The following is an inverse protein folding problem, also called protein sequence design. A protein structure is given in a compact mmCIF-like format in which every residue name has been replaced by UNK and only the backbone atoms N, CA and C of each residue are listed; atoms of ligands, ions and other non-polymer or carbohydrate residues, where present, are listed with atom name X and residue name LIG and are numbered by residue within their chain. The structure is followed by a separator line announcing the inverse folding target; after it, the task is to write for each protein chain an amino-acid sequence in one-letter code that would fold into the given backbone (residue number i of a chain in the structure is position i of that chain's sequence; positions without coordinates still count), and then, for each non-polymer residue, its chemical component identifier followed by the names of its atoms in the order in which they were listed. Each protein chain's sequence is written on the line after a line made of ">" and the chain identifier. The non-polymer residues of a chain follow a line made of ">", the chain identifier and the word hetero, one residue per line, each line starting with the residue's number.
data_IF_758669835753
#
_entry.id   IF_758669835753
#
_cell.length_a   1.000
_cell.length_b   1.000
_cell.length_c   1.000
_cell.angle_alpha   90.00
_cell.angle_beta   90.00
_cell.angle_gamma   90.00
#
_symmetry.space_group_name_H-M   'P 1'
#
loop_
_entity.id
_entity.type
_entity.pdbx_description
1 polymer ?
#
# COMPACT_ATOMS: atom_id res chain seq x y z
N UNK A 1 22.86 -0.90 -24.48
CA UNK A 1 21.74 0.34 -23.65
C UNK A 1 22.63 1.40 -22.84
N UNK A 2 22.75 2.38 -23.06
CA UNK A 2 23.63 3.44 -21.93
C UNK A 2 24.83 3.69 -21.85
N UNK A 3 25.60 4.57 -22.27
CA UNK A 3 27.42 4.72 -22.14
C UNK A 3 27.70 4.77 -20.42
N UNK A 4 28.71 3.89 -20.52
CA UNK A 4 29.57 3.91 -19.19
C UNK A 4 28.85 4.25 -17.52
N UNK A 5 27.61 3.66 -17.31
CA UNK A 5 27.40 3.76 -15.98
C UNK A 5 26.82 5.72 -15.66
N UNK A 6 26.54 6.65 -16.43
CA UNK A 6 26.15 7.67 -16.62
C UNK A 6 24.96 7.90 -15.91
N UNK A 7 24.26 7.18 -16.29
CA UNK A 7 23.10 6.64 -15.23
C UNK A 7 22.79 6.67 -14.15
N UNK A 8 23.39 5.61 -13.60
CA UNK A 8 23.92 5.16 -12.01
C UNK A 8 24.52 6.38 -11.15
N UNK A 9 25.28 7.25 -12.01
CA UNK A 9 26.09 8.60 -11.26
C UNK A 9 24.60 9.66 -11.11
N UNK A 10 24.44 9.96 -12.00
CA UNK A 10 23.18 11.06 -12.33
C UNK A 10 21.80 10.55 -10.86
N UNK A 11 21.82 9.04 -10.94
CA UNK A 11 20.58 8.69 -9.99
C UNK A 11 21.11 9.09 -8.43
N UNK A 12 22.78 8.80 -8.16
CA UNK A 12 23.24 8.85 -6.79
C UNK A 12 23.25 10.47 -6.35
N UNK A 13 23.23 10.95 -7.65
CA UNK A 13 23.43 13.23 -7.30
C UNK A 13 21.50 13.18 -6.94
N UNK A 14 21.13 12.33 -7.23
CA UNK A 14 19.44 13.14 -7.82
C UNK A 14 18.91 11.85 -6.53
N UNK A 15 19.44 11.40 -5.87
CA UNK A 15 18.43 10.03 -4.82
C UNK A 15 19.11 10.48 -3.44
N UNK A 16 20.31 11.23 -3.47
CA UNK A 16 21.65 11.16 -2.47
C UNK A 16 22.14 9.77 -1.85
N UNK A 17 21.53 7.90 -2.87
CA UNK A 17 21.31 7.27 -2.29
C UNK A 17 22.79 6.80 -2.94
N UNK A 18 23.61 5.83 -2.35
CA UNK A 18 24.69 5.14 -2.83
C UNK A 18 24.35 3.98 -3.77
N UNK A 19 24.32 3.83 -4.98
CA UNK A 19 23.99 2.81 -6.13
C UNK A 19 25.43 1.90 -6.83
N UNK A 20 25.41 0.78 -6.39
CA UNK A 20 26.41 -0.21 -6.87
C UNK A 20 25.69 -1.27 -7.79
N UNK A 21 26.21 -1.12 -9.15
CA UNK A 21 25.95 -1.91 -10.06
C UNK A 21 26.77 -3.30 -10.20
N UNK A 22 26.52 -4.28 -9.70
CA UNK A 22 27.18 -5.75 -9.96
C UNK A 22 26.91 -6.34 -11.35
N UNK A 23 28.02 -6.82 -11.82
CA UNK A 23 27.35 -8.06 -12.87
C UNK A 23 27.07 -9.14 -12.44
N UNK A 24 26.04 -9.72 -13.62
CA UNK A 24 24.95 -10.85 -13.25
C UNK A 24 25.97 -12.15 -12.18
N UNK A 25 27.07 -12.13 -13.08
CA UNK A 25 27.92 -13.34 -12.91
C UNK A 25 28.55 -13.74 -10.95
N UNK A 26 28.40 -11.77 -10.48
CA UNK A 26 28.52 -11.77 -9.02
C UNK A 26 27.21 -11.58 -8.21
N UNK A 27 25.99 -11.82 -8.89
CA UNK A 27 24.59 -11.80 -8.13
C UNK A 27 23.95 -12.64 -7.72
N UNK A 28 25.02 -14.38 -8.17
CA UNK A 28 24.46 -15.74 -7.41
C UNK A 28 25.29 -15.71 -5.95
N UNK A 29 26.37 -14.98 -5.65
CA UNK A 29 26.14 -14.79 -4.09
C UNK A 29 25.39 -13.63 -3.29
N UNK A 30 25.27 -13.14 -3.75
CA UNK A 30 23.77 -12.17 -2.75
C UNK A 30 22.38 -12.80 -3.23
N UNK A 31 22.34 -13.07 -3.63
CA UNK A 31 20.63 -13.94 -3.84
C UNK A 31 20.19 -14.87 -2.85
N UNK A 32 21.48 -15.44 -2.02
CA UNK A 32 21.01 -16.47 -1.33
C UNK A 32 21.70 -15.84 0.36
N UNK A 33 21.25 -14.38 0.18
CA UNK A 33 21.53 -13.64 1.76
C UNK A 33 20.34 -12.76 2.22
N UNK A 34 19.51 -12.40 1.03
CA UNK A 34 18.57 -11.22 1.26
C UNK A 34 16.99 -11.50 0.63
N UNK A 35 16.92 -12.99 0.85
CA UNK A 35 15.20 -13.37 0.86
C UNK A 35 14.99 -13.18 2.17
N UNK A 36 14.60 -12.03 2.81
CA UNK A 36 14.33 -11.66 3.56
C UNK A 36 12.45 -11.32 3.05
N UNK A 37 11.62 -12.18 2.98
CA UNK A 37 10.23 -12.28 2.73
C UNK A 37 9.20 -11.50 3.21
N UNK A 38 9.25 -9.97 2.54
CA UNK A 38 8.36 -8.86 3.06
C UNK A 38 6.78 -9.46 3.04
N UNK A 39 6.93 -9.96 4.28
CA UNK A 39 5.49 -10.18 4.57
C UNK A 39 4.34 -8.63 4.58
N UNK A 40 3.69 -8.25 3.76
CA UNK A 40 2.60 -7.45 4.42
C UNK A 40 2.06 -7.32 5.49
N UNK A 41 2.22 -6.41 6.23
CA UNK A 41 2.11 -6.35 7.43
C UNK A 41 -0.07 -5.82 7.54
N UNK A 42 -0.45 -7.62 8.18
CA UNK A 42 -1.70 -7.62 7.75
C UNK A 42 -2.38 -6.38 9.00
N UNK A 43 -1.33 -5.96 10.01
CA UNK A 43 -2.33 -5.30 11.02
C UNK A 43 -1.93 -4.37 11.22
N UNK A 44 -1.95 -3.31 9.61
CA UNK A 44 -1.59 -1.83 9.25
C UNK A 44 -3.36 -1.40 9.23
N UNK A 45 -4.15 -2.30 9.51
CA UNK A 45 -5.71 -1.96 9.04
C UNK A 45 -6.34 -1.49 9.81
N UNK A 46 -5.77 -0.08 10.75
CA UNK A 46 -7.26 0.52 11.64
C UNK A 46 -7.66 1.54 10.66
N UNK A 47 -8.57 0.57 10.13
CA UNK A 47 -8.93 1.57 9.04
C UNK A 47 -9.60 3.00 9.38
N UNK A 48 -9.87 3.93 8.98
CA UNK A 48 -10.38 4.94 9.11
C UNK A 48 -11.78 5.25 8.32
N UNK A 49 -12.84 5.57 8.90
CA UNK A 49 -14.04 5.92 8.64
C UNK A 49 -14.16 6.43 7.28
N UNK A 50 -14.69 5.62 6.15
CA UNK A 50 -15.17 5.94 4.92
C UNK A 50 -15.72 7.30 4.24
N UNK A 51 -17.13 7.47 5.25
CA UNK A 51 -17.76 8.65 5.40
C UNK A 51 -16.81 9.90 4.82
N UNK A 52 -17.98 10.56 3.61
CA UNK A 52 -17.02 12.06 3.60
C UNK A 52 -18.20 12.92 4.00
N UNK A 53 -17.56 13.83 5.22
CA UNK A 53 -18.25 14.78 5.38
C UNK A 53 -18.73 16.26 4.62
N UNK A 54 -19.73 17.01 4.57
CA UNK A 54 -20.26 18.05 4.26
C UNK A 54 -19.00 19.03 3.34
N UNK A 55 -17.96 18.48 4.50
CA UNK A 55 -16.44 19.84 3.50
C UNK A 55 -15.68 18.81 2.84
N UNK A 56 -15.99 18.08 2.52
CA UNK A 56 -15.47 17.07 1.38
C UNK A 56 -14.36 16.07 1.81
N UNK A 57 -14.00 16.28 3.50
CA UNK A 57 -12.93 15.70 4.03
C UNK A 57 -13.58 13.95 4.51
N UNK A 58 -12.73 13.13 4.90
CA UNK A 58 -13.10 11.92 5.04
C UNK A 58 -13.09 11.58 6.98
N UNK A 59 -13.98 11.05 7.27
CA UNK A 59 -14.25 11.43 9.12
C UNK A 59 -13.04 10.68 9.38
N UNK A 60 -12.46 11.75 10.47
CA UNK A 60 -11.66 11.40 11.18
C UNK A 60 -11.43 10.44 12.24
N UNK A 61 -12.95 9.38 12.70
CA UNK A 61 -13.24 8.54 13.42
C UNK A 61 -12.82 7.22 12.86
N UNK A 62 -12.23 6.23 13.67
CA UNK A 62 -11.76 4.64 13.45
C UNK A 62 -13.06 4.23 13.17
N UNK A 63 -13.11 3.15 12.10
CA UNK A 63 -14.09 2.52 12.02
C UNK A 63 -14.38 1.08 12.65
N UNK A 64 -15.10 0.68 12.96
CA UNK A 64 -15.61 -0.54 13.49
C UNK A 64 -14.93 -1.53 13.08
N UNK A 65 -14.78 -2.85 14.01
CA UNK A 65 -13.63 -4.10 13.58
C UNK A 65 -14.64 -4.65 12.57
N UNK A 66 -15.63 -4.56 12.19
CA UNK A 66 -16.53 -5.08 11.01
C UNK A 66 -17.57 -4.35 10.08
N UNK A 67 -16.88 -2.85 9.70
CA UNK A 67 -17.61 -1.99 9.19
C UNK A 67 -16.63 -1.44 8.80
N UNK A 68 -16.85 -0.74 7.82
CA UNK A 68 -15.51 0.63 6.49
C UNK A 68 -16.43 2.08 7.35
N UNK A 69 -17.37 1.72 8.78
CA UNK A 69 -17.70 3.29 9.09
C UNK A 69 -17.54 2.95 10.66
N UNK A 70 -17.81 4.21 10.97
CA UNK A 70 -17.88 4.90 12.18
C UNK A 70 -19.03 4.34 13.04
N UNK A 71 -19.53 4.23 14.31
CA UNK A 71 -20.53 3.97 14.65
C UNK A 71 -21.60 4.95 14.84
N UNK A 72 -21.56 6.30 14.02
CA UNK A 72 -22.38 7.26 13.97
C UNK A 72 -23.65 7.00 12.94
N UNK A 73 -25.11 6.98 13.16
CA UNK A 73 -26.01 6.54 12.56
C UNK A 73 -25.96 7.08 11.13
N UNK A 74 -25.58 8.50 11.05
CA UNK A 74 -25.82 8.68 9.65
C UNK A 74 -24.65 8.36 8.66
N UNK A 75 -23.17 7.82 8.99
CA UNK A 75 -22.06 6.99 8.55
C UNK A 75 -22.59 5.30 8.46
N UNK A 76 -23.31 4.94 9.34
CA UNK A 76 -24.14 3.90 9.54
C UNK A 76 -24.80 3.44 8.25
N UNK A 77 -25.72 4.21 7.68
CA UNK A 77 -26.34 4.46 6.82
C UNK A 77 -25.55 4.56 5.34
N UNK A 78 -24.62 4.83 5.14
CA UNK A 78 -23.51 4.68 4.06
C UNK A 78 -22.97 3.29 4.03
N UNK A 79 -23.42 3.06 5.46
CA UNK A 79 -22.31 1.33 5.19
C UNK A 79 -23.28 0.39 4.56
N UNK A 80 -24.83 0.53 4.82
CA UNK A 80 -25.22 -0.81 4.43
C UNK A 80 -25.62 -0.29 3.32
N UNK A 81 -25.60 0.25 2.07
CA UNK A 81 -25.82 0.67 1.09
C UNK A 81 -24.51 0.61 0.15
N UNK A 82 -23.39 0.61 1.06
CA UNK A 82 -21.87 0.17 0.38
C UNK A 82 -21.91 -1.56 0.38
N UNK A 83 -21.96 -2.41 1.58
CA UNK A 83 -21.86 -3.99 1.60
C UNK A 83 -22.92 -4.57 0.68
N UNK A 84 -23.69 -3.64 0.49
CA UNK A 84 -24.64 -4.60 -0.52
C UNK A 84 -24.14 -4.43 -1.60
N UNK A 85 -23.29 -3.91 -2.39
CA UNK A 85 -22.39 -3.60 -3.66
C UNK A 85 -21.46 -4.56 -3.93
N UNK A 86 -20.76 -4.83 -2.30
CA UNK A 86 -19.45 -5.71 -2.11
C UNK A 86 -19.69 -7.27 -2.43
N UNK A 87 -20.72 -7.35 -1.71
CA UNK A 87 -21.18 -9.34 -1.81
C UNK A 87 -21.69 -9.50 -3.58
N UNK A 88 -21.40 -8.70 -3.89
CA UNK A 88 -22.01 -9.03 -5.54
C UNK A 88 -20.31 -9.19 -6.32
N UNK A 89 -19.39 -9.21 -5.44
CA UNK A 89 -18.10 -9.02 -6.95
C UNK A 89 -16.60 -10.06 -5.68
N UNK A 90 -17.36 -10.93 -4.94
CA UNK A 90 -16.44 -12.06 -4.30
C UNK A 90 -16.78 -12.85 -4.68
N UNK A 91 -17.38 -13.58 -5.61
CA UNK A 91 -17.52 -15.36 -6.25
C UNK A 91 -17.18 -15.40 -7.49
N UNK A 92 -15.91 -15.27 -7.84
CA UNK A 92 -15.07 -16.23 -9.37
C UNK A 92 -14.18 -16.35 -8.83
N UNK A 93 -14.40 -17.77 -8.48
CA UNK A 93 -12.43 -18.59 -8.93
C UNK A 93 -11.36 -18.87 -7.71
#
# INVERSE_FOLDING_TARGET
>A
MGREGQNARLAVKLTDWKIDIKPESQATEYEDTEEEEWEPDTDSQMHRCRAVLSNGRRCANMALPDSLFCGIPSHQAQASEFEGMVEGRGSDE
#
